data_IF_994077160172
#
_entry.id   IF_994077160172
#
_cell.length_a   1.000
_cell.length_b   1.000
_cell.length_c   1.000
_cell.angle_alpha   90.00
_cell.angle_beta   90.00
_cell.angle_gamma   90.00
#
_symmetry.space_group_name_H-M   'P 1'
#
loop_
_entity.id
_entity.type
_entity.pdbx_description
1 polymer ?
#
# COMPACT_ATOMS: atom_id res chain seq x y z
N UNK A 1 2.81 5.85 -17.11
CA UNK A 1 3.10 4.42 -15.91
C UNK A 1 1.55 3.85 -16.36
N UNK A 2 1.27 2.43 -15.86
CA UNK A 2 0.38 1.91 -16.33
C UNK A 2 -1.54 2.12 -16.08
N UNK A 3 -2.27 2.56 -17.00
CA UNK A 3 -2.92 3.76 -17.46
C UNK A 3 -4.29 2.85 -16.38
N UNK A 4 -4.46 1.55 -16.14
CA UNK A 4 -5.38 0.86 -15.71
C UNK A 4 -5.16 1.09 -13.61
N UNK A 5 -3.73 1.90 -13.55
CA UNK A 5 -3.42 2.08 -11.60
C UNK A 5 -4.05 3.07 -12.04
N UNK A 6 -3.99 4.35 -12.86
CA UNK A 6 -4.55 5.43 -12.44
C UNK A 6 -5.76 5.99 -12.59
N UNK A 7 -6.69 4.95 -13.51
CA UNK A 7 -8.20 4.86 -13.51
C UNK A 7 -8.48 4.07 -11.91
N UNK A 8 -7.76 3.61 -11.32
CA UNK A 8 -7.86 2.32 -10.21
C UNK A 8 -7.62 3.94 -9.43
N UNK A 9 -6.90 4.52 -9.18
CA UNK A 9 -7.08 5.80 -8.30
C UNK A 9 -7.48 6.69 -8.34
N UNK A 10 -8.50 6.91 -9.76
CA UNK A 10 -9.02 8.20 -9.90
C UNK A 10 -10.29 7.72 -9.71
N UNK A 11 -10.71 6.78 -9.55
CA UNK A 11 -12.18 5.61 -9.36
C UNK A 11 -12.44 5.56 -7.97
N UNK A 12 -11.44 5.15 -6.63
CA UNK A 12 -11.35 5.49 -5.63
C UNK A 12 -11.48 6.55 -4.76
N UNK A 13 -10.93 7.48 -5.66
CA UNK A 13 -10.76 9.00 -5.20
C UNK A 13 -12.26 9.49 -5.53
N UNK A 14 -12.34 9.65 -6.53
CA UNK A 14 -13.94 10.41 -6.60
C UNK A 14 -14.71 9.59 -6.18
N UNK A 15 -14.58 8.34 -5.18
CA UNK A 15 -15.48 7.88 -4.58
C UNK A 15 -15.19 8.33 -2.76
N UNK A 16 -14.42 9.32 -2.81
CA UNK A 16 -14.45 9.66 -1.49
C UNK A 16 -12.99 9.05 -0.75
N UNK A 17 -12.31 8.21 -1.38
CA UNK A 17 -11.35 7.25 -0.52
C UNK A 17 -10.14 8.17 -0.73
N UNK A 18 -9.38 7.70 0.20
CA UNK A 18 -7.73 8.00 0.77
C UNK A 18 -7.05 6.70 -0.03
N UNK A 19 -6.39 7.28 -1.12
CA UNK A 19 -5.34 6.39 -1.88
C UNK A 19 -4.35 6.43 -1.44
N UNK A 20 -3.49 4.97 -1.15
CA UNK A 20 -1.92 5.22 -1.32
C UNK A 20 -1.16 3.63 -2.23
N UNK A 21 -0.26 4.12 -2.67
CA UNK A 21 0.64 3.10 -3.75
C UNK A 21 1.40 2.77 -2.99
N UNK A 22 1.84 1.13 -2.45
CA UNK A 22 3.13 0.44 -2.10
C UNK A 22 4.40 0.58 -3.06
N UNK A 23 4.87 0.82 -3.14
CA UNK A 23 6.37 0.37 -4.35
C UNK A 23 6.39 -1.64 -4.37
N UNK A 24 7.02 -1.54 -5.28
CA UNK A 24 7.06 -2.74 -5.09
C UNK A 24 8.66 -3.58 -5.07
N UNK A 25 7.98 -4.64 -4.28
CA UNK A 25 9.60 -5.60 -3.68
C UNK A 25 10.34 -5.75 -5.14
N UNK A 26 11.43 -6.34 -5.04
CA UNK A 26 12.74 -6.61 -5.86
C UNK A 26 11.87 -8.15 -6.41
N UNK A 27 11.90 -8.92 -7.64
CA UNK A 27 11.46 -10.35 -7.75
C UNK A 27 13.31 -11.23 -7.09
N UNK A 28 14.66 -10.55 -7.44
CA UNK A 28 15.75 -10.51 -6.69
C UNK A 28 16.34 -10.11 -6.19
N UNK A 29 16.48 -10.29 -4.74
CA UNK A 29 16.69 -9.80 -3.21
C UNK A 29 18.32 -9.57 -3.62
N UNK A 30 18.98 -10.38 -4.54
CA UNK A 30 20.21 -10.33 -4.98
C UNK A 30 20.57 -8.87 -5.95
N UNK A 31 19.61 -8.73 -6.92
CA UNK A 31 20.12 -7.79 -7.67
C UNK A 31 20.43 -6.35 -7.56
N UNK A 32 21.49 -6.04 -8.08
CA UNK A 32 21.87 -4.60 -7.97
C UNK A 32 20.92 -3.75 -8.06
N UNK A 33 20.51 -2.33 -7.61
CA UNK A 33 19.45 -1.27 -7.50
C UNK A 33 19.25 -0.72 -8.99
N UNK A 34 20.51 -0.79 -9.66
CA UNK A 34 20.10 0.21 -11.02
C UNK A 34 19.95 -0.90 -11.62
N UNK A 35 19.28 -1.80 -12.12
CA UNK A 35 19.30 -2.90 -13.45
C UNK A 35 17.28 -3.50 -13.66
N UNK A 36 16.76 -3.94 -12.23
CA UNK A 36 15.63 -4.55 -12.41
C UNK A 36 14.79 -3.23 -12.62
N UNK A 37 13.58 -3.98 -13.69
CA UNK A 37 12.60 -3.21 -13.90
C UNK A 37 12.08 -3.04 -13.26
N UNK A 38 11.48 -3.44 -11.86
CA UNK A 38 10.94 -2.69 -10.25
C UNK A 38 11.29 -1.32 -10.25
N UNK A 39 12.89 -1.12 -9.89
CA UNK A 39 12.90 0.31 -9.82
C UNK A 39 12.59 1.42 -10.84
N UNK A 40 12.52 0.95 -12.27
CA UNK A 40 11.59 1.93 -13.59
C UNK A 40 10.04 2.08 -13.07
N UNK A 41 9.84 0.89 -12.61
CA UNK A 41 8.08 1.24 -12.13
C UNK A 41 8.10 2.07 -10.95
N UNK A 42 8.69 1.85 -9.93
CA UNK A 42 8.98 2.55 -8.05
C UNK A 42 9.08 3.95 -8.78
N UNK A 43 9.99 4.29 -9.82
CA UNK A 43 10.66 5.53 -9.95
C UNK A 43 8.89 6.44 -10.37
N UNK A 44 8.59 5.11 -11.53
CA UNK A 44 6.85 5.56 -12.19
C UNK A 44 5.97 6.09 -10.79
N UNK A 45 6.21 5.16 -10.06
CA UNK A 45 5.06 4.93 -9.03
C UNK A 45 4.83 6.53 -8.21
N UNK A 46 6.34 7.06 -7.54
CA UNK A 46 7.24 8.02 -6.88
C UNK A 46 6.54 9.64 -7.57
N UNK A 47 6.94 9.13 -9.24
CA UNK A 47 6.37 10.68 -9.64
C UNK A 47 5.14 10.95 -9.73
N UNK A 48 4.45 9.71 -9.84
CA UNK A 48 2.65 10.06 -9.75
C UNK A 48 2.04 10.74 -8.74
N UNK A 49 2.59 9.91 -7.90
CA UNK A 49 1.88 10.15 -6.02
C UNK A 49 2.40 11.80 -6.18
N UNK A 50 3.32 12.43 -6.40
CA UNK A 50 4.56 13.58 -6.39
C UNK A 50 3.34 14.58 -7.24
N UNK A 51 3.20 14.20 -8.38
CA UNK A 51 2.47 14.66 -9.00
C UNK A 51 0.96 15.34 -8.98
N UNK A 52 0.01 14.24 -8.33
CA UNK A 52 -1.01 14.47 -7.36
C UNK A 52 -0.75 15.21 -6.07
N UNK A 53 0.45 15.39 -5.18
CA UNK A 53 0.51 16.01 -4.04
C UNK A 53 -0.29 17.49 -3.85
N UNK A 54 -0.34 18.19 -5.10
CA UNK A 54 -1.34 19.53 -5.21
C UNK A 54 -2.37 19.30 -4.79
N UNK A 55 -2.92 18.16 -5.44
CA UNK A 55 -4.78 18.15 -5.48
C UNK A 55 -5.48 18.08 -3.93
N UNK A 56 -6.60 18.39 -4.16
CA UNK A 56 -7.36 18.04 -2.80
C UNK A 56 -7.60 16.40 -2.03
N UNK A 57 -7.14 15.57 -2.95
CA UNK A 57 -7.13 14.32 -2.24
C UNK A 57 -5.83 13.25 -3.00
N UNK A 58 -4.78 13.70 -2.62
CA UNK A 58 -3.43 13.35 -3.11
C UNK A 58 -3.55 11.36 -3.13
N UNK A 59 -2.74 10.88 -3.92
CA UNK A 59 -2.70 9.46 -3.69
C UNK A 59 -0.54 9.45 -3.08
N UNK A 60 -0.85 8.98 -2.07
CA UNK A 60 0.04 8.94 -0.72
C UNK A 60 1.09 7.71 -1.33
N UNK A 61 2.28 8.18 -1.16
CA UNK A 61 3.46 6.81 -1.60
C UNK A 61 3.32 6.25 -0.14
N UNK A 62 2.85 4.75 -0.23
CA UNK A 62 2.82 3.98 1.38
C UNK A 62 3.86 3.03 1.01
N UNK A 63 3.59 1.85 1.83
CA UNK A 63 4.95 1.18 1.88
C UNK A 63 5.74 1.08 1.28
N UNK A 64 6.97 1.07 1.56
CA UNK A 64 8.31 1.01 0.61
C UNK A 64 8.85 -0.24 0.90
N UNK A 65 8.59 -1.75 -0.31
CA UNK A 65 8.38 -2.79 -0.52
C UNK A 65 10.03 -2.81 -1.15
N UNK A 66 10.49 -1.70 -1.42
CA UNK A 66 11.98 -1.70 -2.40
C UNK A 66 12.73 -1.16 -1.43
N UNK A 67 12.98 -1.36 -0.07
CA UNK A 67 14.12 -0.99 1.00
C UNK A 67 14.44 -2.84 1.36
N UNK A 68 15.97 -2.55 1.63
CA UNK A 68 16.65 -3.32 1.84
C UNK A 68 16.11 -4.43 3.16
N UNK A 69 15.67 -4.28 3.96
CA UNK A 69 14.78 -4.86 4.44
C UNK A 69 13.63 -6.22 4.27
N UNK A 70 12.75 -5.82 2.62
CA UNK A 70 12.74 -6.56 2.22
C UNK A 70 12.74 -7.64 1.50
N UNK A 71 14.26 -6.74 0.89
CA UNK A 71 14.89 -7.73 0.30
C UNK A 71 15.82 -8.76 0.63
N UNK A 72 15.65 -9.08 2.05
CA UNK A 72 16.80 -10.65 2.16
C UNK A 72 15.87 -11.36 1.67
N UNK A 73 16.40 -12.82 1.97
CA UNK A 73 16.15 -13.91 1.57
C UNK A 73 15.51 -14.47 3.08
N UNK A 74 15.93 -13.79 3.65
CA UNK A 74 15.31 -14.28 5.36
C UNK A 74 13.83 -13.55 5.63
N UNK A 75 13.22 -12.60 4.56
CA UNK A 75 12.23 -12.01 4.44
C UNK A 75 11.29 -12.84 4.07
N UNK A 76 11.60 -13.85 2.79
CA UNK A 76 10.79 -14.41 2.14
C UNK A 76 10.17 -16.22 2.91
N UNK A 77 9.14 -16.34 1.96
CA UNK A 77 8.76 -17.63 2.48
C UNK A 77 9.46 -18.88 2.17
N UNK A 78 8.85 -19.84 2.37
CA UNK A 78 9.73 -21.09 1.83
C UNK A 78 9.97 -21.27 0.05
N UNK A 79 8.70 -20.10 -0.51
CA UNK A 79 8.71 -20.61 -2.05
C UNK A 79 9.42 -19.37 -2.09
N UNK A 80 10.54 -18.64 -1.29
CA UNK A 80 11.47 -17.63 -2.23
C UNK A 80 10.47 -17.04 -2.68
N UNK A 81 9.58 -16.12 -2.70
CA UNK A 81 8.38 -15.48 -3.74
C UNK A 81 8.03 -14.65 -2.48
N UNK A 82 6.80 -15.05 -1.82
CA UNK A 82 5.64 -14.66 -0.85
C UNK A 82 6.70 -14.34 0.76
N UNK A 83 6.34 -12.69 1.26
CA UNK A 83 7.07 -12.19 2.40
C UNK A 83 6.62 -13.52 3.32
N UNK A 84 7.33 -13.62 4.73
CA UNK A 84 7.15 -14.47 5.61
C UNK A 84 6.26 -13.58 6.29
N UNK A 85 6.03 -14.37 8.17
CA UNK A 85 4.99 -13.94 8.89
C UNK A 85 6.37 -12.49 9.58
N UNK A 86 7.22 -12.95 9.98
CA UNK A 86 8.23 -11.27 10.02
C UNK A 86 7.84 -10.23 9.10
N UNK A 87 8.26 -10.07 8.17
CA UNK A 87 8.26 -9.37 6.84
C UNK A 87 6.64 -8.64 6.90
N UNK A 88 5.70 -9.26 6.66
CA UNK A 88 4.64 -8.88 6.96
C UNK A 88 3.93 -8.00 8.08
N UNK A 89 4.40 -8.48 9.57
CA UNK A 89 4.74 -7.94 10.61
C UNK A 89 5.03 -6.34 10.59
N UNK A 90 6.21 -6.54 9.66
CA UNK A 90 7.31 -5.41 9.34
C UNK A 90 6.81 -4.34 8.90
N UNK A 91 5.74 -5.00 7.53
CA UNK A 91 5.21 -4.19 6.49
C UNK A 91 4.03 -3.03 7.31
N UNK A 92 3.51 -4.06 7.78
CA UNK A 92 2.25 -3.47 9.21
C UNK A 92 2.71 -2.28 10.18
N UNK A 93 3.81 -2.62 10.71
CA UNK A 93 4.60 -1.49 11.19
C UNK A 93 4.59 -0.04 10.65
N UNK A 94 5.52 -0.40 9.50
CA UNK A 94 6.12 0.86 8.32
C UNK A 94 4.92 1.57 7.67
N UNK A 95 3.57 0.44 7.64
CA UNK A 95 2.44 0.83 7.28
C UNK A 95 1.76 2.07 8.35
N UNK A 96 1.91 1.85 9.39
CA UNK A 96 1.00 2.89 10.43
C UNK A 96 1.81 3.96 10.59
N UNK A 97 3.28 4.15 10.14
CA UNK A 97 4.12 5.39 9.81
C UNK A 97 2.84 6.78 9.08
N UNK A 98 2.66 6.14 7.62
CA UNK A 98 2.06 6.98 6.81
C UNK A 98 0.40 6.93 7.14
N UNK A 99 -0.10 5.80 7.67
CA UNK A 99 -1.27 5.79 8.37
C UNK A 99 -2.30 6.60 8.78
N UNK A 100 -1.50 6.48 10.01
CA UNK A 100 -1.69 7.54 11.41
C UNK A 100 -2.07 8.96 10.78
N UNK A 101 -1.22 9.64 10.16
CA UNK A 101 -1.14 10.97 9.93
C UNK A 101 -2.92 11.36 9.07
N UNK A 102 -2.91 10.18 8.17
CA UNK A 102 -4.05 10.30 7.13
C UNK A 102 -5.70 9.83 8.02
N UNK A 103 -5.28 8.77 8.71
CA UNK A 103 -6.73 8.70 9.64
C UNK A 103 -7.08 9.80 10.42
N UNK A 104 -8.49 9.77 10.81
CA UNK A 104 -9.48 10.67 11.13
C UNK A 104 -9.89 9.79 12.60
N UNK A 105 -9.13 10.30 13.25
CA UNK A 105 -9.70 10.21 15.00
C UNK A 105 -11.48 9.94 15.11
N UNK A 106 -11.62 8.89 15.38
CA UNK A 106 -13.22 8.95 15.46
C UNK A 106 -13.15 8.12 17.06
N UNK A 107 -14.34 8.73 17.96
CA UNK A 107 -14.32 8.25 19.11
C UNK A 107 -14.82 6.81 19.25
N UNK A 108 -13.98 6.14 20.35
CA UNK A 108 -14.85 4.53 19.70
C UNK A 108 -16.30 4.52 20.45
N UNK A 109 -17.21 5.16 20.59
CA UNK A 109 -18.74 5.10 20.83
C UNK A 109 -19.39 5.52 19.44
N UNK A 110 -18.76 6.17 18.65
CA UNK A 110 -18.95 6.84 17.29
C UNK A 110 -18.75 5.43 16.38
N UNK A 111 -17.55 4.87 16.73
CA UNK A 111 -17.16 4.00 15.84
C UNK A 111 -17.87 2.54 15.53
N UNK A 112 -18.08 2.40 17.39
CA UNK A 112 -19.28 1.15 17.23
C UNK A 112 -20.85 0.97 17.01
N UNK A 113 -21.41 2.49 16.96
CA UNK A 113 -22.62 2.49 16.34
C UNK A 113 -22.51 2.47 14.66
N UNK A 114 -21.63 2.83 14.30
CA UNK A 114 -21.29 2.83 12.95
C UNK A 114 -21.19 1.30 12.69
N UNK A 115 -20.36 0.35 13.03
CA UNK A 115 -20.11 -1.04 13.27
C UNK A 115 -21.48 -1.49 13.10
N UNK A 116 -22.16 -1.22 14.43
CA UNK A 116 -24.01 -1.53 14.31
C UNK A 116 -24.54 -1.78 13.57
N UNK A 117 -24.25 -0.42 12.76
CA UNK A 117 -25.16 0.13 11.41
C UNK A 117 -25.07 -1.02 9.94
N UNK A 118 -23.70 -1.43 9.75
CA UNK A 118 -22.80 -2.56 8.97
C UNK A 118 -24.22 -3.60 8.57
N UNK A 119 -24.52 -3.32 7.60
CA UNK A 119 -25.18 -4.69 7.20
C UNK A 119 -24.61 -5.87 6.42
N UNK A 120 -24.04 -6.67 6.62
CA UNK A 120 -23.22 -7.94 6.64
C UNK A 120 -24.30 -8.39 5.40
N UNK A 121 -23.54 -8.94 4.56
CA UNK A 121 -24.52 -9.27 3.12
C UNK A 121 -24.24 -10.72 3.32
N UNK A 122 -25.11 -11.74 4.02
CA UNK A 122 -24.63 -12.88 4.61
C UNK A 122 -24.29 -13.79 3.39
N UNK A 123 -24.54 -13.67 1.97
CA UNK A 123 -24.39 -14.11 0.80
C UNK A 123 -23.00 -14.31 0.65
N UNK A 124 -21.93 -13.41 1.50
CA UNK A 124 -20.43 -13.08 1.43
C UNK A 124 -20.00 -13.81 2.30
N UNK A 125 -20.72 -14.50 3.21
CA UNK A 125 -20.07 -15.82 4.09
C UNK A 125 -20.51 -17.04 4.15
N UNK A 126 -21.60 -17.80 3.68
CA UNK A 126 -22.22 -18.83 3.16
C UNK A 126 -21.46 -19.26 1.55
#
# INVERSE_FOLDING_TARGET
MKRNLVEICDTLRKKGKQVCLATVASPDPTAAETDSASSTLNTALEHFCTSTSTEDAPVILGPRLDTYAFRRESALWIDKYRFNSQSYRQLARNTADFLIPMMTAVEWTTWKEQLGRVTYDKALYD
#
